data_IF_167007616287
#
_entry.id   IF_167007616287
#
_cell.length_a   1.000
_cell.length_b   1.000
_cell.length_c   1.000
_cell.angle_alpha   90.00
_cell.angle_beta   90.00
_cell.angle_gamma   90.00
#
_symmetry.space_group_name_H-M   'P 1'
#
loop_
_entity.id
_entity.type
_entity.pdbx_description
1 polymer ?
#
# COMPACT_ATOMS: atom_id res chain seq x y z
N UNK A 1 23.71 3.91 -52.57
CA UNK A 1 22.01 2.74 -52.81
C UNK A 1 22.18 1.43 -52.38
N UNK A 2 23.07 1.21 -51.16
CA UNK A 2 22.78 -0.29 -50.51
C UNK A 2 21.93 -0.14 -49.09
N UNK A 3 21.60 1.74 -49.09
CA UNK A 3 21.22 1.50 -47.52
C UNK A 3 19.60 1.84 -47.53
N UNK A 4 19.01 1.88 -49.09
CA UNK A 4 17.57 1.93 -49.12
C UNK A 4 17.33 1.02 -49.27
N UNK A 5 17.23 -0.18 -49.52
CA UNK A 5 17.04 -1.86 -49.57
C UNK A 5 16.82 -2.23 -48.16
N UNK A 6 17.62 -2.28 -47.30
CA UNK A 6 17.43 -2.71 -45.82
C UNK A 6 16.71 -1.75 -44.79
N UNK A 7 16.00 -0.61 -45.82
CA UNK A 7 15.25 0.17 -45.09
C UNK A 7 13.62 -0.18 -44.76
N UNK A 8 13.67 -1.33 -45.39
CA UNK A 8 12.30 -2.11 -45.72
C UNK A 8 12.37 -3.40 -45.42
N UNK A 9 13.40 -3.81 -43.86
CA UNK A 9 13.34 -5.03 -42.99
C UNK A 9 12.60 -4.40 -41.82
N UNK A 10 11.18 -4.94 -41.60
CA UNK A 10 10.76 -4.78 -40.24
C UNK A 10 11.67 -5.01 -38.91
N UNK A 11 11.93 -3.88 -37.88
CA UNK A 11 12.31 -4.74 -36.95
C UNK A 11 11.73 -6.05 -36.14
N UNK A 12 12.81 -7.29 -36.35
CA UNK A 12 12.71 -8.69 -35.84
C UNK A 12 12.11 -8.88 -34.26
N UNK A 13 10.61 -9.35 -33.99
CA UNK A 13 10.53 -9.63 -32.46
C UNK A 13 9.23 -8.26 -32.41
N UNK A 14 8.62 -9.02 -31.48
CA UNK A 14 7.52 -7.55 -30.91
C UNK A 14 8.29 -6.40 -29.89
N UNK A 15 6.89 -5.75 -29.65
CA UNK A 15 7.46 -4.93 -28.82
C UNK A 15 7.06 -5.14 -27.64
N UNK A 16 8.05 -4.83 -26.38
CA UNK A 16 7.85 -5.43 -25.29
C UNK A 16 6.80 -4.67 -24.83
N UNK A 17 6.32 -5.33 -23.49
CA UNK A 17 4.98 -5.25 -23.13
C UNK A 17 5.12 -4.08 -22.09
N UNK A 18 4.42 -3.21 -21.89
CA UNK A 18 4.52 -2.56 -20.37
C UNK A 18 4.22 -3.32 -19.34
N UNK A 19 5.39 -2.66 -18.49
CA UNK A 19 5.25 -3.09 -16.85
C UNK A 19 4.00 -3.48 -16.50
N UNK A 20 3.40 -4.25 -16.12
CA UNK A 20 2.05 -4.16 -14.74
C UNK A 20 2.57 -3.45 -13.54
N UNK A 21 1.14 -2.81 -13.24
CA UNK A 21 1.59 -2.36 -11.95
C UNK A 21 1.39 -3.20 -11.25
N UNK A 22 2.17 -3.34 -9.46
CA UNK A 22 2.09 -3.58 -8.23
C UNK A 22 1.87 -2.75 -6.70
N UNK A 23 0.35 -3.27 -6.24
CA UNK A 23 0.50 -2.53 -4.86
C UNK A 23 1.28 -3.03 -3.85
N UNK A 24 1.82 -2.59 -3.14
CA UNK A 24 3.41 -2.70 -2.18
C UNK A 24 2.73 -3.42 -0.76
N UNK A 25 1.38 -3.81 -0.72
CA UNK A 25 1.00 -3.99 0.40
C UNK A 25 0.55 -5.76 0.77
N UNK A 26 1.36 -6.67 0.01
CA UNK A 26 0.98 -8.26 0.57
C UNK A 26 1.59 -8.37 2.14
N UNK A 27 2.05 -7.82 2.77
CA UNK A 27 2.82 -7.96 4.10
C UNK A 27 1.69 -7.46 5.19
N UNK A 28 1.08 -6.70 5.10
CA UNK A 28 0.39 -5.87 5.91
C UNK A 28 -0.94 -6.43 6.20
N UNK A 29 -1.47 -7.20 5.43
CA UNK A 29 -2.89 -7.81 5.44
C UNK A 29 -3.08 -9.14 6.00
N UNK A 30 -3.19 -9.55 7.06
CA UNK A 30 -3.62 -10.56 7.93
C UNK A 30 -4.48 -10.13 8.98
N UNK A 31 -5.80 -10.33 9.12
CA UNK A 31 -6.86 -11.72 9.32
C UNK A 31 -7.38 -11.78 8.40
N UNK A 32 -8.51 -12.70 9.12
CA UNK A 32 -9.61 -13.56 8.80
C UNK A 32 -10.82 -12.70 8.95
N UNK A 33 -11.75 -12.43 7.95
CA UNK A 33 -13.46 -12.62 8.15
C UNK A 33 -14.19 -12.64 6.89
N UNK A 34 -15.00 -13.15 6.25
CA UNK A 34 -15.60 -12.93 4.97
C UNK A 34 -16.95 -11.96 5.14
N UNK A 35 -17.20 -10.99 4.32
CA UNK A 35 -18.31 -10.11 4.07
C UNK A 35 -18.79 -10.59 2.49
N UNK A 36 -20.48 -10.47 3.12
CA UNK A 36 -21.51 -11.60 1.66
C UNK A 36 -22.15 -10.17 1.05
N UNK A 37 -21.89 -8.95 0.98
CA UNK A 37 -22.59 -8.26 0.84
C UNK A 37 -22.05 -6.98 -0.59
N UNK A 38 -23.27 -7.56 -1.72
CA UNK A 38 -22.49 -6.66 -3.55
C UNK A 38 -22.57 -5.39 -3.34
N UNK A 39 -21.21 -4.67 -3.74
CA UNK A 39 -21.11 -3.39 -3.87
C UNK A 39 -19.57 -3.50 -4.35
N UNK A 40 -19.70 -1.79 -4.74
CA UNK A 40 -18.09 -1.82 -5.61
C UNK A 40 -17.29 -1.94 -4.08
N UNK A 41 -15.91 -2.47 -4.41
CA UNK A 41 -14.67 -2.95 -3.57
C UNK A 41 -13.51 -2.66 -3.38
N UNK A 42 -13.53 -1.49 -3.85
CA UNK A 42 -11.66 -1.26 -5.21
C UNK A 42 -11.20 0.29 -4.14
N UNK A 43 -11.94 0.56 -3.01
CA UNK A 43 -10.86 0.95 -2.05
C UNK A 43 -10.95 0.54 -0.50
N UNK A 44 -9.74 1.17 0.20
CA UNK A 44 -9.25 0.88 1.72
C UNK A 44 -9.42 1.71 2.70
N UNK A 45 -10.49 1.89 3.58
CA UNK A 45 -10.79 2.92 4.30
C UNK A 45 -10.37 2.89 5.32
N UNK A 46 -9.56 2.43 5.92
CA UNK A 46 -8.34 2.54 6.84
C UNK A 46 -7.11 2.68 6.32
N UNK A 47 -6.94 3.22 5.19
CA UNK A 47 -5.68 3.80 4.48
C UNK A 47 -6.23 4.85 3.61
N UNK A 48 -6.66 5.08 3.83
CA UNK A 48 -7.19 6.84 3.13
C UNK A 48 -7.01 7.31 4.37
N UNK A 49 -6.55 8.52 3.22
CA UNK A 49 -5.68 10.06 4.09
C UNK A 49 -7.26 10.06 4.87
N UNK A 50 -7.46 11.60 5.46
CA UNK A 50 -8.15 12.42 6.15
C UNK A 50 -8.57 13.34 4.82
N UNK A 51 -9.83 13.57 5.44
CA UNK A 51 -10.43 14.22 4.43
C UNK A 51 -10.13 15.83 4.22
N UNK A 52 -9.76 16.36 3.31
CA UNK A 52 -8.47 17.75 3.30
C UNK A 52 -7.21 17.95 3.30
N UNK A 53 -7.01 16.79 3.68
CA UNK A 53 -5.23 16.14 3.89
C UNK A 53 -4.60 17.46 2.82
N UNK A 54 -3.32 17.75 3.38
CA UNK A 54 -2.13 18.03 2.46
C UNK A 54 -0.79 17.31 2.59
N UNK A 55 -0.97 16.43 1.67
CA UNK A 55 -0.27 15.69 1.69
C UNK A 55 1.02 15.92 0.71
N UNK A 56 2.22 15.73 1.13
CA UNK A 56 3.69 16.12 1.07
C UNK A 56 4.17 15.30 -0.10
N UNK A 57 4.72 15.37 -1.07
CA UNK A 57 4.97 14.58 -2.31
C UNK A 57 6.42 15.21 -2.88
N UNK A 58 7.49 14.32 -3.15
CA UNK A 58 8.72 14.49 -3.70
C UNK A 58 8.84 13.42 -4.58
N UNK A 59 9.90 14.30 -5.65
CA UNK A 59 10.81 13.35 -6.32
C UNK A 59 12.36 13.13 -5.67
N UNK A 60 12.36 11.85 -6.18
CA UNK A 60 13.63 11.47 -5.14
C UNK A 60 15.14 11.36 -6.12
N UNK A 61 16.46 11.47 -5.47
CA UNK A 61 17.42 11.19 -6.25
C UNK A 61 18.11 12.33 -6.93
N UNK A 62 17.16 13.63 -7.08
CA UNK A 62 17.27 14.98 -8.15
C UNK A 62 17.07 13.80 -9.55
N UNK A 63 16.62 13.21 -10.20
CA UNK A 63 16.48 12.59 -11.37
C UNK A 63 15.15 13.14 -12.27
N UNK A 64 15.19 13.14 -13.04
CA UNK A 64 14.13 13.60 -14.46
C UNK A 64 13.79 14.65 -15.04
N UNK A 65 13.91 14.86 -15.95
CA UNK A 65 13.75 16.52 -16.22
C UNK A 65 12.69 17.44 -15.80
N UNK A 66 12.82 18.64 -15.56
CA UNK A 66 12.15 19.55 -15.05
C UNK A 66 10.39 19.62 -16.03
N UNK A 67 10.48 18.78 -16.94
CA UNK A 67 9.19 19.16 -18.08
C UNK A 67 8.69 17.69 -17.61
N UNK A 68 9.14 16.85 -17.41
CA UNK A 68 8.97 15.25 -16.88
C UNK A 68 8.08 15.26 -15.71
N UNK A 69 8.92 16.05 -14.65
CA UNK A 69 8.12 15.94 -13.55
C UNK A 69 6.96 16.62 -13.68
N UNK A 70 6.65 17.65 -13.93
CA UNK A 70 5.64 18.98 -14.65
C UNK A 70 4.65 17.92 -15.03
N UNK A 71 4.74 17.49 -15.78
CA UNK A 71 3.45 16.13 -16.28
C UNK A 71 3.39 15.44 -15.44
N UNK A 72 3.95 14.88 -14.60
CA UNK A 72 3.29 13.51 -13.56
C UNK A 72 3.03 14.53 -12.00
N UNK A 73 3.65 16.15 -12.30
CA UNK A 73 3.06 16.56 -10.94
C UNK A 73 1.16 16.95 -11.63
N UNK A 74 1.25 17.65 -13.03
CA UNK A 74 -0.28 17.45 -13.76
C UNK A 74 -0.92 16.51 -13.30
N UNK A 75 -0.75 15.26 -13.88
CA UNK A 75 -1.96 14.33 -13.94
C UNK A 75 -1.82 13.93 -12.89
N UNK A 76 -1.11 13.79 -11.33
CA UNK A 76 -1.22 13.61 -10.38
C UNK A 76 -2.61 14.27 -9.57
N UNK A 77 -2.14 15.85 -9.98
CA UNK A 77 -3.50 16.84 -9.61
C UNK A 77 -4.87 16.78 -10.24
N UNK A 78 -5.34 16.11 -11.22
CA UNK A 78 -6.03 15.94 -11.73
C UNK A 78 -6.72 15.30 -10.59
N UNK A 79 -6.62 14.13 -9.51
CA UNK A 79 -7.72 13.74 -8.82
C UNK A 79 -8.18 14.26 -7.85
N UNK A 80 -7.09 16.01 -7.46
CA UNK A 80 -7.41 16.98 -6.84
C UNK A 80 -9.15 17.87 -7.31
N UNK A 81 -9.60 17.82 -8.50
CA UNK A 81 -10.88 18.08 -9.16
C UNK A 81 -11.58 17.46 -8.73
N UNK A 82 -11.67 16.09 -7.97
CA UNK A 82 -12.55 15.42 -7.44
C UNK A 82 -12.75 15.48 -6.26
N UNK A 83 -11.52 15.42 -5.63
CA UNK A 83 -11.31 15.06 -4.27
C UNK A 83 -10.82 15.83 -3.72
N UNK A 84 -11.52 16.25 -2.05
CA UNK A 84 -10.60 16.88 -1.07
C UNK A 84 -9.48 16.63 -0.33
N UNK A 85 -8.69 16.63 -1.28
CA UNK A 85 -7.16 16.51 -0.91
C UNK A 85 -6.44 17.50 -1.53
N UNK A 86 -4.97 17.74 -1.21
CA UNK A 86 -4.00 18.27 -2.02
C UNK A 86 -2.62 17.56 -1.60
N UNK A 87 -2.38 17.75 -3.02
CA UNK A 87 -0.76 17.28 -3.21
C UNK A 87 -0.25 18.42 -3.35
N UNK A 88 0.52 18.58 -2.26
CA UNK A 88 1.72 19.56 -2.23
C UNK A 88 2.91 18.98 -2.77
N UNK A 89 3.50 19.39 -3.93
CA UNK A 89 4.83 19.18 -3.90
C UNK A 89 6.17 19.97 -3.92
N UNK A 90 6.96 18.95 -3.18
CA UNK A 90 8.18 20.32 -2.29
C UNK A 90 9.56 19.60 -3.05
N UNK A 91 10.72 20.54 -2.47
CA UNK A 91 12.06 20.01 -3.16
C UNK A 91 12.50 18.82 -2.47
N UNK A 92 13.21 18.19 -3.47
CA UNK A 92 13.78 16.95 -3.24
C UNK A 92 14.18 16.25 -1.54
N UNK A 93 14.82 17.65 -1.21
CA UNK A 93 16.05 17.40 0.07
C UNK A 93 14.81 17.64 1.14
N UNK A 94 13.56 18.00 1.23
CA UNK A 94 12.52 17.80 2.08
C UNK A 94 12.70 16.32 2.52
N UNK A 95 13.42 16.68 4.30
CA UNK A 95 13.79 15.31 5.15
C UNK A 95 12.08 14.48 5.36
N UNK A 96 10.84 15.02 5.68
CA UNK A 96 10.41 14.31 6.22
C UNK A 96 8.72 14.50 4.96
N UNK A 97 8.02 13.28 4.28
CA UNK A 97 7.06 13.45 3.20
C UNK A 97 6.48 12.44 3.07
N UNK A 98 4.92 12.34 2.36
CA UNK A 98 4.34 11.26 3.09
C UNK A 98 4.78 10.56 1.45
N UNK A 99 4.63 11.30 -0.33
CA UNK A 99 4.70 10.10 -0.97
C UNK A 99 6.14 10.51 -1.62
N UNK A 100 7.18 9.54 -2.01
CA UNK A 100 8.27 9.88 -2.27
C UNK A 100 8.43 8.88 -3.59
N UNK A 101 8.44 9.80 -4.81
CA UNK A 101 8.26 9.52 -6.40
C UNK A 101 10.07 8.46 -6.85
N UNK A 102 9.77 7.88 -6.97
CA UNK A 102 11.54 7.21 -7.99
C UNK A 102 11.00 7.26 -9.32
N UNK A 103 11.80 7.80 -10.05
CA UNK A 103 11.51 7.69 -11.56
C UNK A 103 12.64 6.90 -12.09
N UNK A 104 12.05 4.93 -12.56
CA UNK A 104 12.66 4.50 -12.52
C UNK A 104 13.18 4.12 -14.52
N UNK A 105 13.43 3.28 -14.27
CA UNK A 105 13.32 2.59 -15.86
C UNK A 105 13.35 0.93 -15.69
N UNK A 106 13.05 0.57 -16.87
CA UNK A 106 13.20 -1.21 -16.73
C UNK A 106 14.22 -1.63 -16.44
N UNK A 107 15.22 -0.86 -16.18
CA UNK A 107 16.64 -1.30 -15.77
C UNK A 107 16.40 -1.72 -14.42
N UNK A 108 15.62 -1.12 -13.58
CA UNK A 108 15.47 -1.12 -12.02
C UNK A 108 14.59 -2.91 -11.58
N UNK A 109 13.99 -2.93 -12.93
CA UNK A 109 13.05 -4.25 -12.48
C UNK A 109 11.96 -3.83 -11.34
N UNK A 110 11.84 -3.10 -11.19
CA UNK A 110 10.38 -2.80 -10.01
C UNK A 110 9.72 -2.18 -10.81
N UNK A 111 9.37 -2.15 -12.09
CA UNK A 111 7.99 -1.62 -12.97
C UNK A 111 7.10 -0.40 -12.44
N UNK A 112 5.80 -0.47 -12.43
CA UNK A 112 5.06 0.76 -11.25
C UNK A 112 4.45 0.38 -10.49
N UNK A 113 4.96 0.80 -9.48
CA UNK A 113 3.86 0.55 -8.23
C UNK A 113 3.82 1.79 -6.98
N UNK A 114 2.77 1.66 -6.31
CA UNK A 114 2.77 3.01 -4.78
C UNK A 114 2.60 1.91 -3.81
N UNK A 115 2.43 2.17 -2.80
CA UNK A 115 2.19 2.27 -1.26
C UNK A 115 0.23 2.90 -1.71
N UNK A 116 -0.41 1.83 -0.61
CA UNK A 116 -1.78 2.36 -0.68
C UNK A 116 -2.47 3.22 0.62
N UNK A 117 -2.32 4.68 0.36
CA UNK A 117 -2.89 5.79 1.10
C UNK A 117 -1.96 5.83 2.16
N UNK A 118 -2.28 6.48 3.11
CA UNK A 118 -1.49 6.28 4.56
C UNK A 118 -0.43 4.99 5.20
N UNK A 119 -0.53 4.37 3.75
CA UNK A 119 1.09 3.03 4.32
C UNK A 119 2.03 3.46 3.85
N UNK A 120 1.74 4.98 3.27
CA UNK A 120 2.82 5.51 2.58
C UNK A 120 3.84 6.28 3.97
N UNK A 121 2.94 6.42 4.96
CA UNK A 121 3.95 7.14 6.21
C UNK A 121 4.69 6.07 6.96
N UNK A 122 4.61 4.53 6.88
CA UNK A 122 5.12 3.73 7.29
C UNK A 122 6.38 3.51 6.53
N UNK A 123 6.50 3.75 5.14
CA UNK A 123 8.07 3.55 4.53
C UNK A 123 9.14 4.17 5.36
N UNK A 124 10.34 3.88 5.57
CA UNK A 124 11.12 4.66 5.71
C UNK A 124 11.09 6.07 4.61
N UNK A 125 11.98 7.00 5.35
CA UNK A 125 12.04 8.21 4.24
C UNK A 125 13.14 7.94 3.51
N UNK A 126 13.63 7.14 3.31
CA UNK A 126 14.87 6.97 1.85
C UNK A 126 14.54 5.62 1.05
N UNK A 127 13.46 5.53 1.67
CA UNK A 127 12.84 4.44 0.60
C UNK A 127 11.84 5.11 -0.40
N UNK A 128 11.83 4.37 -1.43
CA UNK A 128 10.34 5.20 -2.25
C UNK A 128 9.19 4.64 -1.94
N UNK A 129 7.94 5.42 -1.95
CA UNK A 129 6.35 5.15 -1.66
C UNK A 129 6.07 4.90 -3.21
N UNK A 130 6.63 5.41 -4.68
CA UNK A 130 5.93 5.22 -5.73
C UNK A 130 6.69 5.18 -6.56
N UNK A 131 7.21 4.04 -7.76
CA UNK A 131 8.02 4.36 -8.82
C UNK A 131 7.13 4.45 -9.96
N UNK A 132 7.18 5.02 -10.77
CA UNK A 132 6.82 5.01 -12.24
C UNK A 132 8.11 4.71 -13.09
N UNK A 133 8.05 3.67 -13.72
CA UNK A 133 9.14 3.23 -14.92
C UNK A 133 8.61 3.96 -16.17
N UNK A 134 9.77 5.06 -16.06
CA UNK A 134 10.11 6.32 -17.28
C UNK A 134 9.66 5.51 -18.62
N UNK A 135 10.66 4.59 -18.75
CA UNK A 135 10.96 4.08 -20.24
C UNK A 135 9.50 3.80 -20.76
N UNK A 136 8.72 3.38 -20.13
CA UNK A 136 7.35 3.05 -20.23
C UNK A 136 6.59 4.10 -21.22
N UNK A 137 7.06 5.54 -20.79
CA UNK A 137 6.59 7.06 -21.32
C UNK A 137 6.87 7.31 -22.27
N UNK A 138 8.22 6.19 -22.87
CA UNK A 138 8.42 6.99 -24.30
C UNK A 138 7.44 6.61 -25.72
N UNK A 139 7.77 7.43 -26.63
CA UNK A 139 6.81 7.08 -27.72
C UNK A 139 7.76 6.00 -28.73
N UNK A 140 8.33 4.76 -28.70
CA UNK A 140 9.07 4.17 -29.39
C UNK A 140 8.71 3.63 -30.74
N UNK A 141 7.20 4.57 -30.87
CA UNK A 141 6.70 4.57 -32.87
C UNK A 141 7.48 5.68 -33.07
N UNK A 142 7.49 6.62 -32.18
CA UNK A 142 8.22 8.20 -32.78
C UNK A 142 9.77 7.52 -33.33
N UNK A 143 10.76 6.95 -32.69
CA UNK A 143 11.92 6.25 -32.87
C UNK A 143 12.02 5.10 -33.61
N UNK A 144 11.11 4.41 -34.10
CA UNK A 144 11.05 3.94 -35.04
C UNK A 144 10.62 4.32 -36.16
N UNK A 145 9.93 5.16 -35.88
CA UNK A 145 10.15 6.40 -37.64
C UNK A 145 11.23 7.18 -37.82
N UNK A 146 12.31 7.56 -36.81
CA UNK A 146 13.59 7.82 -36.45
C UNK A 146 14.52 6.75 -37.63
N UNK A 147 14.67 6.05 -37.17
CA UNK A 147 15.05 5.04 -37.42
C UNK A 147 15.12 4.46 -38.74
N UNK A 148 14.14 4.87 -39.18
CA UNK A 148 13.14 4.41 -41.05
C UNK A 148 13.67 5.83 -41.85
N UNK A 149 13.56 7.15 -40.99
CA UNK A 149 13.27 7.99 -42.45
C UNK A 149 15.12 8.84 -41.88
N UNK A 150 15.67 8.67 -40.90
CA UNK A 150 16.94 9.04 -40.23
C UNK A 150 16.69 10.23 -39.05
N UNK A 151 17.84 10.31 -38.62
CA UNK A 151 17.64 11.38 -37.17
C UNK A 151 18.56 11.02 -36.53
N UNK A 152 18.92 11.95 -35.32
CA UNK A 152 19.61 11.80 -34.18
C UNK A 152 19.89 10.37 -33.83
N UNK A 153 18.84 10.09 -33.23
CA UNK A 153 18.49 8.14 -32.87
C UNK A 153 19.79 7.42 -33.66
N UNK A 154 19.43 7.66 -35.24
CA UNK A 154 19.96 6.64 -36.00
C UNK A 154 21.59 6.94 -36.25
N UNK A 155 21.59 8.35 -36.15
CA UNK A 155 23.28 8.80 -36.41
C UNK A 155 24.39 8.16 -34.70
N UNK A 156 23.15 8.23 -33.74
CA UNK A 156 23.77 7.49 -32.37
C UNK A 156 23.65 6.18 -32.84
N UNK A 157 23.26 5.55 -33.16
CA UNK A 157 23.11 3.67 -33.66
C UNK A 157 24.48 3.49 -34.23
N UNK A 158 24.72 4.34 -35.64
CA UNK A 158 26.13 3.97 -36.47
C UNK A 158 26.93 4.67 -35.54
N UNK A 159 26.99 5.84 -35.13
CA UNK A 159 28.49 5.86 -33.76
C UNK A 159 28.84 4.65 -33.02
N UNK A 160 27.69 3.79 -32.24
CA UNK A 160 28.35 2.85 -31.72
C UNK A 160 28.11 1.48 -32.09
N UNK A 161 28.55 1.43 -33.73
CA UNK A 161 28.60 0.46 -34.33
C UNK A 161 27.60 -0.65 -34.63
N UNK A 162 26.30 0.16 -34.30
CA UNK A 162 25.37 -1.31 -34.25
C UNK A 162 25.26 -1.96 -35.37
N UNK A 163 24.69 -3.26 -35.40
CA UNK A 163 24.89 -4.46 -36.44
C UNK A 163 23.27 -4.21 -37.05
N UNK A 164 23.01 -3.50 -38.24
CA UNK A 164 21.06 -3.19 -38.19
C UNK A 164 21.02 -4.83 -38.93
N UNK A 165 21.59 -5.43 -39.29
CA UNK A 165 21.06 -7.38 -39.79
C UNK A 165 20.70 -8.00 -38.71
N UNK A 166 21.01 -7.34 -37.53
CA UNK A 166 19.90 -8.60 -36.28
C UNK A 166 19.50 -7.56 -35.51
N UNK A 167 19.00 -6.46 -35.57
CA UNK A 167 18.66 -5.41 -35.06
C UNK A 167 17.03 -6.00 -34.53
N UNK A 168 16.84 -6.05 -33.08
CA UNK A 168 15.77 -6.29 -32.96
C UNK A 168 15.08 -4.90 -31.80
N UNK A 169 13.73 -5.37 -31.65
CA UNK A 169 12.83 -4.23 -30.93
C UNK A 169 13.31 -3.79 -29.62
N UNK A 170 14.08 -4.88 -29.09
CA UNK A 170 14.37 -5.55 -27.80
C UNK A 170 15.67 -4.41 -27.34
N UNK A 171 16.47 -3.99 -28.53
CA UNK A 171 17.43 -3.71 -28.79
C UNK A 171 17.38 -1.94 -29.27
N UNK A 172 16.48 -1.95 -29.68
CA UNK A 172 15.51 -0.16 -30.03
C UNK A 172 15.59 -0.34 -28.60
N UNK A 173 14.49 -1.11 -27.79
CA UNK A 173 14.23 -0.15 -26.52
C UNK A 173 15.32 -0.20 -25.68
N UNK A 174 16.27 -0.55 -25.87
CA UNK A 174 17.65 -0.39 -24.54
C UNK A 174 18.83 0.78 -24.63
N UNK A 175 18.59 0.81 -26.17
CA UNK A 175 19.03 1.87 -27.07
C UNK A 175 18.42 3.57 -26.56
N UNK A 176 17.17 3.10 -26.79
CA UNK A 176 16.13 4.35 -26.75
C UNK A 176 16.69 5.40 -25.41
N UNK A 177 16.45 4.02 -24.25
CA UNK A 177 16.78 4.47 -23.02
C UNK A 177 17.96 4.75 -23.26
N UNK A 178 18.97 4.51 -23.31
CA UNK A 178 20.34 4.64 -23.58
C UNK A 178 20.54 6.06 -24.18
N UNK A 179 20.28 6.24 -25.45
CA UNK A 179 20.60 7.87 -25.92
C UNK A 179 20.41 8.53 -25.43
N UNK A 180 19.57 9.25 -24.49
CA UNK A 180 19.65 10.47 -23.48
C UNK A 180 18.78 11.46 -24.53
N UNK A 181 17.78 11.16 -25.42
CA UNK A 181 17.68 12.26 -26.45
C UNK A 181 17.25 13.43 -25.61
N UNK A 182 17.80 14.86 -26.25
CA UNK A 182 17.38 16.02 -25.26
C UNK A 182 16.00 16.30 -25.58
N UNK A 183 15.62 16.32 -26.81
CA UNK A 183 14.04 15.69 -26.81
C UNK A 183 13.22 14.80 -27.12
N UNK A 184 13.48 13.91 -26.18
CA UNK A 184 12.38 13.20 -25.31
C UNK A 184 11.10 13.07 -26.49
N UNK A 185 10.53 11.96 -27.26
CA UNK A 185 9.26 12.17 -27.38
C UNK A 185 8.49 11.18 -26.57
N UNK A 186 7.33 11.72 -25.83
CA UNK A 186 6.93 11.08 -24.79
C UNK A 186 5.52 10.51 -24.95
N UNK A 187 5.21 9.12 -25.04
CA UNK A 187 3.61 8.86 -24.63
C UNK A 187 2.49 9.49 -23.82
N UNK A 188 2.13 10.33 -23.86
CA UNK A 188 1.64 11.26 -23.32
C UNK A 188 0.04 10.25 -22.21
N UNK A 189 -0.55 9.25 -23.14
CA UNK A 189 -1.57 8.92 -22.61
C UNK A 189 -1.17 8.01 -21.87
N UNK A 190 0.13 6.82 -21.91
CA UNK A 190 0.60 6.47 -21.44
C UNK A 190 0.74 6.64 -20.24
N UNK A 191 1.59 7.81 -20.31
CA UNK A 191 1.90 8.81 -19.12
C UNK A 191 0.76 9.27 -18.28
N UNK A 192 -0.24 9.47 -18.56
CA UNK A 192 -1.18 10.58 -17.89
C UNK A 192 -1.97 9.20 -17.25
N UNK A 193 -2.31 7.94 -18.04
CA UNK A 193 -2.56 6.97 -17.58
C UNK A 193 -1.82 5.95 -15.89
N UNK A 194 -0.91 5.86 -16.43
CA UNK A 194 -0.18 5.00 -15.65
C UNK A 194 -0.05 6.11 -14.31
N UNK A 195 0.02 7.62 -14.22
CA UNK A 195 0.24 8.43 -13.08
C UNK A 195 -1.10 8.63 -12.20
N UNK A 196 -2.13 9.09 -13.25
CA UNK A 196 -3.31 8.71 -12.21
C UNK A 196 -3.99 7.31 -11.56
N UNK A 197 -3.27 6.38 -12.16
CA UNK A 197 -3.32 5.04 -11.56
C UNK A 197 -2.56 5.02 -10.28
N UNK A 198 -1.08 4.87 -10.29
CA UNK A 198 -0.32 4.76 -9.21
C UNK A 198 -0.54 6.17 -8.10
N UNK A 199 -1.09 7.50 -8.46
CA UNK A 199 -1.55 8.74 -7.66
C UNK A 199 -2.92 7.66 -7.11
N UNK A 200 -4.11 6.89 -7.32
CA UNK A 200 -4.74 6.47 -7.41
C UNK A 200 -4.86 5.49 -6.14
N UNK A 201 -3.96 4.80 -5.98
CA UNK A 201 -3.65 3.63 -4.97
C UNK A 201 -2.78 4.47 -3.87
N UNK A 202 -2.01 5.72 -4.30
CA UNK A 202 -1.72 6.84 -3.40
C UNK A 202 -2.97 7.28 -2.62
N UNK A 203 -4.09 7.30 -2.87
CA UNK A 203 -5.18 8.03 -2.02
C UNK A 203 -6.16 6.50 -1.22
N UNK A 204 -5.26 5.14 -1.94
CA UNK A 204 -6.14 4.10 -0.85
C UNK A 204 -7.24 3.38 -2.40
N UNK A 205 -6.82 3.63 -3.42
CA UNK A 205 -7.66 2.84 -3.86
C UNK A 205 -6.97 1.72 -4.53
N UNK A 206 -7.64 0.80 -4.75
CA UNK A 206 -7.42 -1.22 -5.21
C UNK A 206 -7.94 -0.82 -6.97
N UNK A 207 -7.02 -2.00 -7.30
CA UNK A 207 -7.42 -2.09 -8.73
C UNK A 207 -9.09 -2.97 -9.25
N UNK A 208 -9.57 -2.48 -10.24
CA UNK A 208 -10.97 -2.82 -10.41
C UNK A 208 -11.12 -4.03 -10.84
N UNK A 209 -10.34 -4.78 -11.42
CA UNK A 209 -10.11 -6.47 -11.38
C UNK A 209 -10.40 -7.12 -10.31
N UNK A 210 -10.48 -6.48 -9.29
CA UNK A 210 -10.47 -7.04 -7.53
C UNK A 210 -11.63 -6.90 -7.87
N UNK A 211 -12.67 -6.36 -8.45
CA UNK A 211 -14.27 -6.36 -8.06
C UNK A 211 -14.63 -7.66 -8.21
N UNK A 212 -15.33 -8.26 -7.11
CA UNK A 212 -16.02 -8.98 -7.03
C UNK A 212 -17.25 -9.96 -8.25
N UNK A 213 -16.68 -11.02 -9.51
CA UNK A 213 -17.39 -11.40 -9.91
C UNK A 213 -17.26 -10.54 -11.44
N UNK A 214 -16.66 -9.72 -11.30
CA UNK A 214 -16.30 -8.63 -12.81
C UNK A 214 -15.91 -8.90 -13.79
N UNK A 215 -15.08 -9.91 -13.52
CA UNK A 215 -14.07 -11.02 -14.48
C UNK A 215 -14.12 -12.10 -14.13
N UNK A 216 -14.59 -13.26 -15.48
CA UNK A 216 -14.79 -14.94 -15.89
C UNK A 216 -13.16 -15.30 -15.77
N UNK A 217 -11.91 -15.13 -14.61
CA UNK A 217 -11.24 -15.36 -15.10
C UNK A 217 -10.73 -17.07 -15.36
N UNK A 218 -10.32 -17.07 -16.63
CA UNK A 218 -9.30 -18.53 -16.80
C UNK A 218 -8.01 -18.69 -16.18
N UNK A 219 -8.25 -18.86 -14.48
CA UNK A 219 -7.39 -19.24 -13.65
C UNK A 219 -5.90 -19.84 -13.97
N UNK A 220 -6.05 -21.10 -15.08
CA UNK A 220 -5.13 -21.48 -15.11
C UNK A 220 -4.09 -21.09 -16.44
N UNK A 221 -5.10 -20.28 -17.12
CA UNK A 221 -4.46 -19.41 -17.90
C UNK A 221 -3.45 -18.21 -17.43
N UNK A 222 -3.98 -17.87 -16.24
CA UNK A 222 -3.05 -16.30 -15.89
C UNK A 222 -1.90 -16.77 -14.79
N UNK A 223 -2.22 -17.98 -14.22
CA UNK A 223 -0.95 -18.90 -13.34
C UNK A 223 -0.22 -19.23 -14.59
N UNK A 224 -0.19 -20.23 -15.18
CA UNK A 224 0.71 -20.01 -16.31
C UNK A 224 1.35 -19.04 -16.92
N UNK A 225 1.19 -18.05 -17.58
CA UNK A 225 1.48 -16.90 -18.08
C UNK A 225 2.64 -15.89 -16.54
N UNK A 226 1.59 -16.14 -16.21
CA UNK A 226 2.71 -14.77 -14.52
C UNK A 226 3.98 -16.06 -14.01
N UNK A 227 3.79 -16.91 -13.87
CA UNK A 227 4.83 -18.03 -13.75
C UNK A 227 6.14 -17.95 -14.66
N UNK A 228 5.59 -18.13 -15.99
CA UNK A 228 6.57 -17.92 -17.28
C UNK A 228 7.06 -17.03 -17.10
N UNK A 229 6.85 -15.97 -17.11
CA UNK A 229 7.09 -14.46 -17.96
C UNK A 229 7.80 -13.61 -16.87
N UNK A 230 6.61 -13.61 -15.42
CA UNK A 230 7.22 -12.97 -14.37
C UNK A 230 7.87 -13.51 -13.04
N UNK A 231 8.19 -14.85 -13.53
CA UNK A 231 8.69 -15.55 -12.17
C UNK A 231 7.70 -15.72 -10.70
N UNK A 232 6.41 -14.83 -10.94
CA UNK A 232 5.36 -15.20 -10.02
C UNK A 232 4.69 -16.64 -9.55
N UNK A 233 4.57 -16.63 -8.36
CA UNK A 233 4.41 -18.12 -7.86
C UNK A 233 2.91 -17.56 -7.88
N UNK A 234 1.62 -18.44 -7.25
CA UNK A 234 0.18 -18.46 -7.33
C UNK A 234 0.36 -17.47 -6.45
N UNK A 235 0.62 -17.35 -4.99
CA UNK A 235 0.04 -16.42 -4.08
C UNK A 235 -0.02 -15.15 -4.54
N UNK A 236 1.44 -15.00 -5.22
CA UNK A 236 1.26 -13.55 -5.92
C UNK A 236 0.56 -13.06 -7.04
N UNK A 237 0.19 -14.11 -7.83
CA UNK A 237 -0.72 -14.09 -8.81
C UNK A 237 -2.45 -13.65 -8.11
N UNK A 238 -2.42 -14.72 -7.05
CA UNK A 238 -3.84 -14.33 -6.59
C UNK A 238 -3.73 -12.94 -6.12
N UNK A 239 -3.31 -12.33 -5.12
CA UNK A 239 -3.00 -11.58 -4.56
C UNK A 239 -3.16 -10.19 -5.42
N UNK A 240 -2.08 -10.14 -7.01
CA UNK A 240 -2.21 -9.30 -7.68
C UNK A 240 -2.77 -8.87 -8.56
N UNK A 241 -3.48 -10.14 -9.24
CA UNK A 241 -4.09 -10.16 -10.47
C UNK A 241 -5.61 -11.04 -10.10
N UNK A 242 -5.81 -11.82 -9.08
CA UNK A 242 -7.20 -12.65 -8.80
C UNK A 242 -7.85 -12.44 -7.81
N UNK A 243 -7.49 -11.72 -7.19
CA UNK A 243 -8.08 -11.59 -5.46
C UNK A 243 -8.87 -10.23 -5.98
N UNK A 244 -10.06 -10.98 -5.60
CA UNK A 244 -11.13 -10.26 -4.99
C UNK A 244 -11.40 -10.70 -3.60
N UNK A 245 -10.50 -9.16 -2.45
CA UNK A 245 -10.90 -9.65 -1.09
C UNK A 245 -11.90 -9.77 -0.79
N UNK A 246 -13.06 -10.06 0.28
CA UNK A 246 -14.36 -9.73 0.56
C UNK A 246 -13.89 -9.13 1.88
N UNK A 247 -12.60 -8.50 2.15
CA UNK A 247 -12.03 -7.09 3.43
C UNK A 247 -12.40 -6.04 2.60
N UNK A 248 -12.80 -5.85 1.60
CA UNK A 248 -13.52 -4.33 0.84
C UNK A 248 -14.47 -3.86 1.16
N UNK A 249 -14.40 -2.71 1.85
CA UNK A 249 -16.07 -1.95 2.19
C UNK A 249 -16.54 -1.51 0.87
N UNK A 250 -18.05 -1.74 0.95
CA UNK A 250 -18.61 -1.31 -0.02
C UNK A 250 -18.55 0.34 -0.34
N UNK A 251 -18.79 1.01 -1.45
CA UNK A 251 -18.90 2.29 -2.16
C UNK A 251 -19.83 1.85 -2.79
N UNK A 252 -21.17 1.38 -2.56
CA UNK A 252 -22.25 1.76 -3.94
C UNK A 252 -22.63 1.45 -5.35
N UNK A 253 -21.14 1.22 -5.83
CA UNK A 253 -21.16 1.51 -7.48
C UNK A 253 -20.97 -0.32 -8.16
N UNK A 254 -21.47 -0.07 -9.21
CA UNK A 254 -21.18 -1.53 -10.48
C UNK A 254 -19.90 -1.35 -10.68
N UNK A 255 -19.36 -2.42 -11.30
CA UNK A 255 -17.97 -2.79 -11.80
C UNK A 255 -17.41 -1.93 -12.69
N UNK A 256 -17.04 -1.10 -12.89
CA UNK A 256 -16.17 -0.07 -13.95
C UNK A 256 -14.90 -0.77 -14.52
N UNK A 257 -15.43 -1.07 -15.95
CA UNK A 257 -14.11 -1.34 -16.89
C UNK A 257 -13.82 -0.29 -17.57
N UNK A 258 -13.88 1.00 -17.46
CA UNK A 258 -13.37 2.18 -18.01
C UNK A 258 -12.05 2.88 -16.87
N UNK A 259 -13.16 2.02 -15.70
CA UNK A 259 -11.42 2.79 -14.14
C UNK A 259 -10.32 2.68 -14.56
N UNK A 260 -9.25 3.96 -14.03
CA UNK A 260 -8.19 4.19 -14.31
C UNK A 260 -7.51 2.91 -13.61
N UNK A 261 -8.14 2.26 -12.35
CA UNK A 261 -7.77 1.56 -11.72
C UNK A 261 -7.82 0.20 -11.91
N UNK A 262 -8.63 -0.28 -13.24
CA UNK A 262 -8.24 -1.05 -14.62
C UNK A 262 -6.87 -2.12 -14.86
N UNK A 263 -6.94 -3.10 -15.04
CA UNK A 263 -5.70 -3.35 -15.26
C UNK A 263 -5.90 -4.13 -16.79
N UNK A 264 -5.56 -4.20 -18.13
CA UNK A 264 -5.95 -4.92 -19.22
C UNK A 264 -6.16 -6.05 -19.29
N UNK A 265 -7.34 -6.51 -19.38
CA UNK A 265 -7.49 -7.83 -19.26
C UNK A 265 -7.52 -8.70 -21.04
N UNK A 266 -6.71 -9.37 -21.27
CA UNK A 266 -7.81 -10.36 -22.80
C UNK A 266 -7.81 -11.58 -22.85
N UNK A 267 -8.48 -11.36 -23.99
CA UNK A 267 -9.42 -12.38 -23.93
C UNK A 267 -8.97 -13.79 -23.86
N UNK A 268 -7.65 -14.03 -23.45
CA UNK A 268 -6.79 -15.22 -23.17
C UNK A 268 -6.64 -15.86 -21.66
N UNK A 269 -6.89 -14.70 -21.04
CA UNK A 269 -6.72 -14.57 -19.84
C UNK A 269 -8.58 -14.66 -19.35
N UNK A 270 -9.82 -14.75 -20.08
CA UNK A 270 -11.14 -14.95 -19.90
C UNK A 270 -11.21 -16.51 -20.04
N UNK A 271 -13.03 -16.48 -19.64
CA UNK A 271 -13.58 -17.99 -19.97
C UNK A 271 -14.41 -17.65 -20.94
N UNK A 272 -15.28 -16.43 -21.26
CA UNK A 272 -15.88 -15.80 -22.00
C UNK A 272 -15.41 -15.02 -23.34
N UNK A 273 -14.03 -14.74 -23.49
CA UNK A 273 -13.24 -13.81 -24.31
C UNK A 273 -13.40 -12.37 -24.18
N UNK A 274 -13.75 -12.04 -22.39
CA UNK A 274 -13.78 -10.50 -22.32
C UNK A 274 -12.52 -9.92 -21.87
N UNK A 275 -12.86 -8.89 -22.59
CA UNK A 275 -11.36 -7.79 -22.64
C UNK A 275 -11.70 -6.45 -21.90
N UNK A 276 -10.71 -5.62 -21.39
CA UNK A 276 -10.81 -4.52 -21.23
C UNK A 276 -9.39 -3.81 -21.63
N UNK A 277 -9.01 -2.88 -22.43
CA UNK A 277 -8.03 -2.23 -23.09
C UNK A 277 -7.12 -1.40 -21.32
N UNK A 278 -6.22 -1.01 -22.24
CA UNK A 278 -5.42 0.23 -20.99
C UNK A 278 -6.10 1.67 -20.92
N UNK A 279 -6.80 1.61 -19.76
CA UNK A 279 -7.30 3.14 -19.48
C UNK A 279 -6.55 3.81 -19.47
N UNK A 280 -6.84 5.42 -19.73
CA UNK A 280 -5.79 6.25 -19.68
C UNK A 280 -6.16 7.71 -19.18
N UNK A 281 -7.53 7.93 -18.29
CA UNK A 281 -8.30 8.76 -17.74
C UNK A 281 -8.90 8.18 -16.82
N UNK A 282 -9.02 9.36 -15.54
CA UNK A 282 -10.25 8.73 -14.24
C UNK A 282 -11.57 8.59 -15.07
N UNK A 283 -12.46 7.42 -14.87
CA UNK A 283 -13.54 6.74 -15.06
C UNK A 283 -14.78 8.24 -14.90
N UNK A 284 -15.38 8.17 -14.93
CA UNK A 284 -16.90 8.74 -13.88
C UNK A 284 -16.94 7.78 -13.04
N UNK A 285 -16.74 6.63 -12.39
CA UNK A 285 -16.75 5.41 -11.37
C UNK A 285 -16.19 6.41 -10.23
N UNK A 286 -15.32 6.25 -10.96
CA UNK A 286 -13.46 6.61 -10.35
C UNK A 286 -14.05 8.17 -9.82
N UNK A 287 -14.41 8.74 -10.50
CA UNK A 287 -14.97 10.15 -9.86
C UNK A 287 -15.77 10.44 -8.71
N UNK A 288 -16.94 9.61 -8.93
CA UNK A 288 -18.20 9.45 -7.88
C UNK A 288 -17.49 9.05 -7.11
N UNK A 289 -16.37 7.33 -6.39
CA UNK A 289 -15.96 7.26 -5.98
C UNK A 289 -14.89 7.90 -5.10
N UNK A 290 -14.17 8.27 -5.75
CA UNK A 290 -13.01 9.64 -5.01
C UNK A 290 -13.32 10.42 -4.09
N UNK A 291 -14.83 10.95 -4.71
CA UNK A 291 -15.30 12.13 -4.03
C UNK A 291 -16.38 11.79 -3.20
N UNK A 292 -17.03 10.82 -2.98
CA UNK A 292 -17.33 10.05 -1.69
C UNK A 292 -16.31 9.68 -0.85
N UNK A 293 -15.15 9.09 -1.13
CA UNK A 293 -13.97 9.27 0.05
C UNK A 293 -13.45 10.79 0.47
N UNK A 294 -13.30 11.32 -0.33
CA UNK A 294 -13.03 12.74 -0.23
C UNK A 294 -14.19 13.80 -0.35
N UNK A 295 -15.18 14.29 0.35
CA UNK A 295 -16.01 14.46 0.06
C UNK A 295 -15.56 16.61 0.04
N UNK A 296 -16.03 17.23 -1.07
CA UNK A 296 -15.36 18.92 -0.87
C UNK A 296 -16.46 19.70 0.27
N UNK A 297 -17.76 19.14 0.28
CA UNK A 297 -18.59 20.13 1.25
C UNK A 297 -18.59 19.41 2.59
N UNK A 298 -17.70 18.54 2.92
CA UNK A 298 -17.39 17.89 4.44
C UNK A 298 -16.31 18.25 4.81
N UNK A 299 -16.18 18.07 6.25
CA UNK A 299 -14.80 18.13 6.91
C UNK A 299 -14.62 16.57 7.22
N UNK A 300 -15.35 15.70 7.27
CA UNK A 300 -15.12 14.43 7.94
C UNK A 300 -16.08 13.49 6.70
N UNK A 301 -15.41 12.90 6.06
CA UNK A 301 -16.21 11.70 4.84
C UNK A 301 -17.00 10.93 5.78
N UNK A 302 -18.38 10.53 5.10
CA UNK A 302 -18.94 9.59 5.73
C UNK A 302 -18.31 8.24 5.42
N UNK A 303 -17.74 7.93 4.95
CA UNK A 303 -16.89 6.61 4.86
C UNK A 303 -15.58 6.57 5.97
N UNK A 304 -15.04 7.85 6.71
CA UNK A 304 -14.29 7.61 7.50
C UNK A 304 -14.37 6.65 8.16
N UNK A 305 -13.28 6.19 8.60
CA UNK A 305 -13.30 4.66 9.87
C UNK A 305 -12.27 5.31 11.05
N UNK A 306 -12.77 5.06 12.17
CA UNK A 306 -11.49 5.24 13.42
C UNK A 306 -9.78 4.52 12.63
N UNK A 307 -9.12 5.44 13.12
CA UNK A 307 -7.92 5.50 12.55
C UNK A 307 -7.06 5.54 14.05
N UNK A 308 -6.22 4.38 14.53
CA UNK A 308 -5.23 4.63 16.04
C UNK A 308 -4.00 4.32 15.11
N UNK A 309 -3.04 4.92 15.59
CA UNK A 309 -1.45 5.32 15.51
C UNK A 309 -0.70 4.60 16.90
N UNK A 310 -0.20 4.04 17.18
CA UNK A 310 0.77 3.69 18.14
C UNK A 310 1.92 3.25 17.89
N UNK A 311 2.81 4.11 18.69
CA UNK A 311 4.27 4.75 18.59
C UNK A 311 5.40 4.91 19.64
N UNK A 312 6.42 4.52 19.45
CA UNK A 312 7.34 5.00 20.85
C UNK A 312 7.10 3.73 22.03
N UNK A 313 6.07 2.67 21.56
CA UNK A 313 6.43 1.73 23.01
C UNK A 313 7.53 1.10 23.63
N UNK A 314 7.32 1.22 24.97
CA UNK A 314 8.16 0.23 25.43
C UNK A 314 7.10 0.19 27.01
N UNK A 315 8.15 -0.61 27.70
CA UNK A 315 7.15 -1.64 29.18
C UNK A 315 6.70 -0.66 30.14
N UNK A 316 7.79 0.61 30.38
CA UNK A 316 7.53 1.34 31.23
C UNK A 316 7.71 0.55 32.92
N UNK A 317 6.36 0.45 33.87
CA UNK A 317 6.79 -0.45 35.04
C UNK A 317 6.16 -1.31 34.88
N UNK A 318 6.74 -2.67 35.42
CA UNK A 318 6.21 -3.43 35.77
C UNK A 318 6.26 -4.04 37.25
N UNK A 319 5.80 -3.95 38.33
CA UNK A 319 5.45 -4.12 39.95
C UNK A 319 4.98 -5.21 40.43
N UNK A 320 5.40 -5.98 41.47
CA UNK A 320 4.22 -6.50 42.55
C UNK A 320 3.73 -5.33 43.39
N UNK A 321 2.45 -5.51 43.47
CA UNK A 321 1.89 -4.45 44.71
C UNK A 321 1.32 -5.45 45.83
N UNK A 322 1.76 -5.33 46.81
CA UNK A 322 1.50 -5.80 48.12
C UNK A 322 0.10 -5.46 48.97
N UNK A 323 -0.23 -4.53 48.54
CA UNK A 323 -1.82 -3.98 49.47
C UNK A 323 -2.66 -4.67 48.53
N UNK A 324 -2.82 -4.14 46.77
CA UNK A 324 -3.38 -4.79 45.77
C UNK A 324 -3.61 -6.46 45.70
N UNK A 325 -2.23 -6.69 46.25
CA UNK A 325 -2.20 -7.87 46.01
C UNK A 325 -2.15 -8.63 44.04
N UNK A 326 -1.23 -8.14 43.65
CA UNK A 326 -1.15 -8.32 42.06
C UNK A 326 -0.07 -7.50 41.47
N UNK A 327 -0.47 -7.64 39.99
CA UNK A 327 1.00 -6.77 39.15
C UNK A 327 -0.27 -6.01 39.12
N UNK A 328 1.20 -4.61 38.58
CA UNK A 328 0.61 -3.41 38.19
C UNK A 328 1.57 -3.26 37.23
N UNK A 329 0.81 -3.06 35.95
CA UNK A 329 1.61 -2.40 34.54
C UNK A 329 1.30 -1.35 34.13
N UNK A 330 1.97 -1.25 33.80
CA UNK A 330 1.78 0.57 33.26
C UNK A 330 3.26 0.90 32.30
N UNK A 331 2.42 0.40 30.47
CA UNK A 331 3.00 0.29 29.40
C UNK A 331 3.02 1.37 28.88
N UNK A 332 4.18 2.11 28.22
CA UNK A 332 4.69 3.45 27.79
C UNK A 332 4.25 3.46 26.53
N UNK A 333 3.64 4.27 26.25
CA UNK A 333 3.37 4.42 24.57
C UNK A 333 3.00 5.77 24.41
N UNK A 334 3.28 6.73 22.77
CA UNK A 334 2.33 7.25 22.04
C UNK A 334 0.92 6.80 21.47
N UNK A 335 0.06 7.82 21.25
CA UNK A 335 -1.16 7.19 20.59
C UNK A 335 -1.39 8.65 19.53
N UNK A 336 -1.72 8.67 18.53
CA UNK A 336 -2.40 9.35 17.48
C UNK A 336 -3.89 8.85 17.15
N UNK A 337 -4.84 9.59 16.95
CA UNK A 337 -6.65 8.60 16.36
C UNK A 337 -6.76 10.13 15.68
N UNK A 338 -7.36 9.71 14.31
CA UNK A 338 -8.00 10.41 13.92
C UNK A 338 -9.17 11.48 13.47
N UNK A 339 -9.79 12.01 13.06
CA UNK A 339 -11.53 12.48 13.13
C UNK A 339 -12.17 11.77 13.34
N UNK A 340 -12.11 10.60 14.18
CA UNK A 340 -13.59 10.07 14.27
C UNK A 340 -12.82 9.26 15.79
N UNK A 341 -13.91 8.95 16.66
CA UNK A 341 -14.17 8.34 18.25
C UNK A 341 -13.37 6.93 17.81
N UNK A 342 -12.52 6.42 18.42
CA UNK A 342 -11.85 4.68 18.32
C UNK A 342 -12.09 4.36 19.88
N UNK A 343 -12.92 2.96 19.81
CA UNK A 343 -12.55 2.50 20.68
C UNK A 343 -11.38 1.31 20.89
N UNK A 344 -11.02 1.17 21.92
CA UNK A 344 -9.52 0.51 21.89
C UNK A 344 -9.41 -0.38 23.35
N UNK A 345 -8.63 -1.68 22.94
CA UNK A 345 -8.41 -2.81 24.79
C UNK A 345 -6.96 -2.51 24.51
N UNK A 346 -6.72 -2.05 26.19
CA UNK A 346 -5.25 -2.21 25.83
C UNK A 346 -5.07 -3.55 26.93
N UNK A 347 -4.46 -4.49 26.57
CA UNK A 347 -4.59 -5.99 26.85
C UNK A 347 -2.72 -6.52 27.13
N UNK A 348 -2.75 -6.86 28.55
CA UNK A 348 -2.09 -7.69 29.00
C UNK A 348 -2.12 -8.60 29.02
N UNK A 349 -1.27 -9.98 28.39
CA UNK A 349 -1.60 -11.27 28.31
C UNK A 349 0.06 -11.55 29.02
N UNK A 350 -0.39 -12.56 29.64
CA UNK A 350 1.25 -13.98 30.29
C UNK A 350 1.80 -14.36 29.79
N UNK A 351 2.66 -14.90 29.39
CA UNK A 351 3.22 -16.03 29.16
C UNK A 351 4.67 -16.74 29.27
N UNK A 352 5.01 -17.59 29.52
CA UNK A 352 6.02 -18.51 29.90
C UNK A 352 7.41 -17.76 29.88
N UNK A 353 8.13 -17.98 30.55
CA UNK A 353 9.92 -17.12 31.50
C UNK A 353 10.13 -17.14 30.01
N UNK A 354 10.30 -17.62 29.24
CA UNK A 354 10.90 -17.71 27.34
C UNK A 354 10.38 -16.81 26.83
N UNK A 355 8.85 -16.50 27.20
CA UNK A 355 8.17 -15.47 25.98
C UNK A 355 7.55 -16.93 25.04
N UNK A 356 7.63 -17.90 24.83
CA UNK A 356 7.52 -18.67 23.57
C UNK A 356 5.75 -19.36 23.61
N UNK A 357 5.20 -19.38 25.03
CA UNK A 357 3.85 -19.69 25.02
C UNK A 357 2.85 -18.83 25.98
N UNK A 358 1.51 -19.00 25.91
CA UNK A 358 0.76 -17.63 26.45
C UNK A 358 0.21 -19.24 27.81
N UNK A 359 0.07 -18.17 28.71
CA UNK A 359 -0.58 -19.31 29.58
C UNK A 359 -1.67 -19.35 29.68
N UNK A 360 -2.30 -20.52 29.67
CA UNK A 360 -4.34 -20.62 29.35
C UNK A 360 -4.48 -20.79 30.70
N UNK A 361 -5.81 -20.06 30.73
CA UNK A 361 -6.67 -19.98 31.99
C UNK A 361 -8.10 -20.27 31.48
N UNK A 362 -8.58 -20.88 32.69
CA UNK A 362 -10.57 -21.21 32.75
C UNK A 362 -10.82 -19.60 33.13
N UNK A 363 -10.37 -18.63 34.20
CA UNK A 363 -10.91 -17.65 34.76
C UNK A 363 -11.11 -16.57 33.53
N UNK A 364 -12.55 -16.48 33.39
CA UNK A 364 -13.55 -15.65 32.31
C UNK A 364 -12.56 -14.41 32.66
N UNK A 365 -13.12 -13.65 34.16
CA UNK A 365 -12.75 -12.31 34.18
C UNK A 365 -11.26 -11.67 33.67
N UNK A 366 -10.26 -12.33 33.92
CA UNK A 366 -8.72 -12.38 33.27
C UNK A 366 -8.65 -13.07 32.54
N UNK A 367 -8.97 -13.14 31.64
CA UNK A 367 -9.03 -13.93 30.35
C UNK A 367 -8.49 -12.91 29.16
N UNK A 368 -7.81 -13.48 28.31
CA UNK A 368 -7.92 -12.53 26.52
C UNK A 368 -8.43 -14.14 25.50
N UNK A 369 -9.05 -14.48 24.69
CA UNK A 369 -8.79 -16.00 24.41
C UNK A 369 -8.64 -16.82 24.77
N UNK A 370 -9.25 -16.99 26.28
CA UNK A 370 -8.79 -18.15 27.29
C UNK A 370 -7.40 -18.13 27.51
N UNK A 371 -6.73 -16.86 27.59
CA UNK A 371 -5.25 -16.82 28.01
C UNK A 371 -5.40 -15.93 29.15
N UNK A 372 -4.14 -15.66 30.44
CA UNK A 372 -4.37 -15.54 31.14
C UNK A 372 -4.09 -13.90 30.89
N UNK A 373 -4.98 -12.66 31.38
CA UNK A 373 -4.78 -11.62 30.71
C UNK A 373 -5.43 -10.52 31.40
N UNK A 374 -4.77 -9.46 31.40
CA UNK A 374 -6.30 -8.25 32.16
C UNK A 374 -6.02 -7.29 30.88
N UNK A 375 -7.10 -6.20 30.75
CA UNK A 375 -7.04 -5.12 30.18
C UNK A 375 -7.96 -4.23 30.64
N UNK A 376 -7.72 -3.26 30.06
CA UNK A 376 -8.89 -2.10 29.73
C UNK A 376 -9.45 -1.44 28.82
N UNK A 377 -10.17 -1.14 28.67
CA UNK A 377 -11.70 -0.80 27.11
C UNK A 377 -11.06 1.02 27.69
N UNK A 378 -11.32 1.63 26.45
CA UNK A 378 -10.79 2.61 26.24
C UNK A 378 -11.78 3.70 24.93
N UNK A 379 -12.34 4.40 25.13
CA UNK A 379 -12.50 4.81 24.27
C UNK A 379 -11.41 6.74 23.80
N UNK A 380 -11.31 6.61 22.88
CA UNK A 380 -10.04 7.43 22.35
C UNK A 380 -10.69 8.41 21.48
N UNK A 381 -10.82 9.43 22.34
CA UNK A 381 -11.05 11.16 21.58
C UNK A 381 -11.01 11.14 20.24
N UNK A 382 -11.49 11.72 19.39
CA UNK A 382 -10.61 12.43 17.70
C UNK A 382 -9.76 13.39 18.07
N UNK A 383 -8.81 12.97 17.52
CA UNK A 383 -7.81 14.26 17.00
C UNK A 383 -6.74 14.18 17.98
N UNK A 384 -6.98 13.24 19.26
CA UNK A 384 -6.13 13.05 20.39
C UNK A 384 -4.65 12.61 19.64
N UNK A 385 -3.82 13.47 20.75
CA UNK A 385 -2.14 13.07 20.54
C UNK A 385 -1.60 13.29 22.14
N UNK A 386 -1.34 11.91 22.54
CA UNK A 386 -1.07 11.73 24.03
C UNK A 386 -0.36 10.99 24.18
N UNK A 387 0.62 10.88 25.24
CA UNK A 387 1.73 9.73 25.90
C UNK A 387 1.14 9.17 26.80
N UNK A 388 1.17 7.89 27.24
CA UNK A 388 0.65 7.15 28.24
C UNK A 388 2.02 6.83 29.20
N UNK A 389 2.10 6.75 30.06
CA UNK A 389 2.55 6.55 31.11
C UNK A 389 4.29 6.77 30.90
N UNK A 390 4.75 8.47 30.27
CA UNK A 390 5.81 8.70 29.95
C UNK A 390 6.00 10.16 30.79
N UNK A 391 6.96 10.58 30.77
CA UNK A 391 7.87 12.16 31.58
C UNK A 391 6.73 11.58 33.37
N UNK A 392 7.07 10.47 34.02
CA UNK A 392 6.77 9.97 35.76
C UNK A 392 5.17 10.11 35.54
N UNK A 393 4.39 10.53 34.69
CA UNK A 393 2.82 10.48 34.81
C UNK A 393 2.66 8.88 34.63
N UNK A 394 1.51 8.43 35.42
CA UNK A 394 0.81 6.95 35.59
C UNK A 394 -0.45 7.01 35.24
N UNK A 395 -1.13 7.08 33.61
CA UNK A 395 -2.51 7.56 33.40
C UNK A 395 -3.18 6.34 32.93
N UNK A 396 -2.17 5.09 33.01
CA UNK A 396 -3.05 3.80 32.40
C UNK A 396 -2.04 2.63 32.91
N UNK A 397 -2.79 2.16 34.07
CA UNK A 397 -2.98 1.24 35.02
C UNK A 397 -3.32 -0.16 34.30
N UNK A 398 -2.75 -0.99 33.88
CA UNK A 398 -3.12 -2.72 33.99
C UNK A 398 -3.32 -3.80 35.13
N UNK A 399 -4.06 -4.09 35.45
CA UNK A 399 -3.84 -4.95 37.37
C UNK A 399 -4.78 -6.42 36.98
N UNK A 400 -3.65 -7.16 37.22
CA UNK A 400 -3.87 -8.09 37.29
C UNK A 400 -3.76 -8.63 38.94
N UNK A 401 -5.05 -9.31 39.71
CA UNK A 401 -4.80 -9.76 40.97
C UNK A 401 -4.03 -11.29 40.88
N UNK A 402 -3.61 -11.64 42.18
CA UNK A 402 -2.62 -12.58 42.46
C UNK A 402 -3.36 -13.84 42.83
N UNK A 403 -4.83 -13.53 43.58
CA UNK A 403 -5.83 -14.39 43.74
C UNK A 403 -6.36 -15.41 42.57
N UNK A 404 -6.31 -14.69 41.53
CA UNK A 404 -6.95 -14.92 40.19
C UNK A 404 -5.83 -15.91 39.36
N UNK A 405 -4.57 -16.00 40.13
CA UNK A 405 -3.54 -16.67 39.00
C UNK A 405 -3.23 -17.85 40.33
N UNK A 406 -3.74 -18.67 40.44
CA UNK A 406 -3.32 -19.66 41.71
C UNK A 406 -2.07 -20.78 41.43
N UNK A 407 -1.98 -20.74 40.04
CA UNK A 407 -0.98 -21.53 39.24
C UNK A 407 0.44 -20.94 39.39
N UNK A 408 0.39 -20.00 39.17
CA UNK A 408 1.60 -18.99 38.70
C UNK A 408 2.68 -18.79 40.29
N UNK A 409 2.02 -18.75 40.95
CA UNK A 409 2.72 -18.59 42.66
C UNK A 409 3.63 -19.17 42.57
N UNK A 410 5.46 -18.40 42.52
CA UNK A 410 6.46 -18.09 42.62
C UNK A 410 7.10 -19.06 41.25
N UNK A 411 6.33 -18.66 40.20
CA UNK A 411 7.00 -18.94 38.61
C UNK A 411 6.97 -17.60 38.06
N UNK A 412 8.13 -17.30 37.30
CA UNK A 412 8.43 -16.16 36.80
C UNK A 412 8.01 -16.67 35.27
N UNK A 413 7.04 -14.92 34.76
CA UNK A 413 6.56 -14.94 33.43
C UNK A 413 7.00 -14.10 32.89
N UNK A 414 6.67 -13.66 31.60
CA UNK A 414 6.57 -12.13 30.79
C UNK A 414 5.26 -12.05 30.80
N UNK A 415 5.30 -10.69 30.09
CA UNK A 415 4.24 -9.69 30.14
C UNK A 415 4.01 -9.40 28.55
N UNK A 416 3.42 -9.72 27.46
CA UNK A 416 2.87 -9.18 26.47
C UNK A 416 1.86 -8.16 26.60
N UNK A 417 2.10 -7.12 25.95
CA UNK A 417 1.37 -5.66 25.71
C UNK A 417 0.97 -6.01 24.58
N UNK A 418 -0.86 -5.87 24.11
CA UNK A 418 -1.08 -5.37 22.63
C UNK A 418 -1.86 -4.54 23.16
N UNK A 419 -2.39 -3.69 21.63
CA UNK A 419 -3.65 -2.73 21.89
C UNK A 419 -3.87 -3.15 20.56
N UNK A 420 -5.64 -3.27 21.17
CA UNK A 420 -6.64 -3.50 19.77
C UNK A 420 -7.71 -2.66 19.64
N UNK A 421 -7.77 -2.15 18.38
CA UNK A 421 -9.07 -1.66 17.70
C UNK A 421 -10.29 -2.51 17.67
N UNK A 422 -11.46 -1.71 18.41
CA UNK A 422 -12.35 -2.65 18.24
C UNK A 422 -13.37 -1.61 17.41
N UNK A 423 -13.98 -1.74 16.46
CA UNK A 423 -14.72 -0.50 15.62
C UNK A 423 -16.22 -1.83 14.87
N UNK A 424 -16.82 -2.03 15.80
CA UNK A 424 -18.32 -2.19 16.05
C UNK A 424 -19.39 -1.96 14.70
N UNK A 425 -18.94 -1.04 14.61
CA UNK A 425 -19.55 -0.41 13.43
C UNK A 425 -19.35 -0.73 11.80
N UNK A 426 -17.99 -1.07 11.78
CA UNK A 426 -18.09 -1.95 10.20
C UNK A 426 -17.45 -3.32 10.81
N UNK A 427 -18.09 -3.97 11.95
CA UNK A 427 -17.65 -5.08 12.42
C UNK A 427 -16.49 -5.91 12.18
N UNK A 428 -15.30 -4.96 12.69
CA UNK A 428 -14.09 -4.87 12.29
C UNK A 428 -13.19 -5.05 14.05
N UNK A 429 -12.36 -5.96 14.03
CA UNK A 429 -11.23 -6.05 14.93
C UNK A 429 -10.21 -6.19 14.80
N UNK A 430 -9.03 -5.24 15.15
CA UNK A 430 -7.71 -5.30 14.70
C UNK A 430 -6.50 -5.35 15.90
N UNK A 431 -5.48 -5.75 15.67
CA UNK A 431 -4.42 -5.83 16.45
C UNK A 431 -3.82 -4.73 15.70
N UNK A 432 -3.06 -3.45 16.63
CA UNK A 432 -1.98 -2.34 15.97
C UNK A 432 -1.00 -2.37 16.51
N UNK A 433 -0.79 -3.14 17.07
CA UNK A 433 0.70 -3.63 17.87
C UNK A 433 1.46 -5.12 17.36
N UNK A 434 2.52 -4.73 17.34
CA UNK A 434 3.92 -5.79 17.07
C UNK A 434 4.11 -6.31 18.58
N UNK A 435 4.25 -7.91 18.48
CA UNK A 435 4.64 -8.90 20.10
C UNK A 435 5.56 -7.93 21.15
N UNK A 436 5.40 -7.44 21.47
CA UNK A 436 6.61 -6.57 22.56
C UNK A 436 6.36 -7.31 23.96
N UNK A 437 7.49 -7.80 24.59
CA UNK A 437 7.40 -8.63 25.54
C UNK A 437 7.92 -7.73 26.69
N UNK A 438 7.92 -8.30 27.85
CA UNK A 438 8.84 -7.66 29.15
C UNK A 438 10.01 -8.23 29.44
N UNK A 439 10.94 -8.24 29.57
CA UNK A 439 11.61 -8.82 31.25
C UNK A 439 11.00 -9.60 32.03
N UNK A 440 11.36 -10.87 32.20
CA UNK A 440 10.74 -11.79 33.31
C UNK A 440 10.39 -10.90 34.41
N UNK A 441 9.19 -11.43 35.00
CA UNK A 441 8.58 -10.74 36.77
C UNK A 441 8.70 -12.50 37.30
N UNK A 442 8.79 -11.96 38.63
CA UNK A 442 8.57 -13.22 39.70
C UNK A 442 7.21 -13.20 40.01
N UNK A 443 6.14 -13.69 39.67
CA UNK A 443 4.87 -13.62 40.38
C UNK A 443 4.82 -14.27 42.18
N UNK A 444 5.00 -13.82 43.23
CA UNK A 444 5.10 -14.09 44.52
C UNK A 444 4.58 -14.97 45.08
N UNK A 445 5.50 -16.36 45.44
CA UNK A 445 5.12 -16.70 46.28
C UNK A 445 4.66 -16.48 48.11
N UNK A 446 3.83 -17.10 48.65
CA UNK A 446 3.50 -17.08 49.41
C UNK A 446 4.75 -16.71 50.57
#
# INVERSE_FOLDING_TARGET
>A
NFVVQAQKKSLKGSMPFKAPCTTLMGSALLPTAIDTTQGRNVANNDLIWENGDVILVKFMDDVGSQSLRNMIMQYAKSWEQYANITFKFVPDNTPVTNIRIKLGSRDDNLGHNSQLGIACNNVPQYLQTLNLDTSDFIDYKAYVEQFKKGGPFLEYLKRKGTNFNNYTYGDLYRDVVAFKDPNIKWNYSSMRGTTEHEFGHALGLLHEQSYPNGIKWNKDTVYKYYAKYQGWNKAKVDFNVLEASDIFYTNGTSYDPLSIMHYPVYAWQTLDGFTVGSNTEISEGDKKLIAALYPKDKKISDLAVPKIQITNIDYGEIKTDNVKKGLLIYPSFDIQTSALLGTVYFVARLTTEDGMYYIPTTNENYSWNKMAATYVKMRLMPSTNTSFNKNGKKNLELFFPFKDMPDLKGQKVKIEFSVYQDDVVNNRYQKLTFNFLSSPVTVPGK
#
